data_IF_547451919404
#
_entry.id   IF_547451919404
#
_cell.length_a   1.000
_cell.length_b   1.000
_cell.length_c   1.000
_cell.angle_alpha   90.00
_cell.angle_beta   90.00
_cell.angle_gamma   90.00
#
_symmetry.space_group_name_H-M   'P 1'
#
loop_
_entity.id
_entity.type
_entity.pdbx_description
1 polymer ?
#
# COMPACT_ATOMS: atom_id res chain seq x y z
N UNK A 1 26.13 7.28 23.05
CA UNK A 1 25.42 8.33 22.98
C UNK A 1 24.25 7.87 22.02
N UNK A 2 23.16 7.68 22.91
CA UNK A 2 21.42 6.62 22.13
C UNK A 2 21.39 8.22 21.42
N UNK A 3 21.62 7.94 19.94
CA UNK A 3 20.17 8.99 18.89
C UNK A 3 19.04 8.57 19.42
N UNK A 4 18.34 9.73 20.42
CA UNK A 4 17.03 9.63 20.74
C UNK A 4 16.25 9.65 19.27
N UNK A 5 16.08 9.18 18.69
CA UNK A 5 15.50 9.46 17.28
C UNK A 5 13.61 9.68 17.20
N UNK A 6 13.05 10.96 17.49
CA UNK A 6 12.11 11.29 18.15
C UNK A 6 11.07 10.54 17.04
N UNK A 7 10.41 9.80 17.44
CA UNK A 7 9.18 8.95 16.24
C UNK A 7 8.24 10.05 16.05
N UNK A 8 7.69 10.09 14.67
CA UNK A 8 7.03 11.31 14.32
C UNK A 8 5.86 10.82 14.77
N UNK A 9 4.81 12.21 14.96
CA UNK A 9 3.46 11.65 15.52
C UNK A 9 2.50 11.25 14.61
N UNK A 10 3.06 12.01 13.52
CA UNK A 10 2.31 11.76 11.58
C UNK A 10 3.15 11.39 10.67
N UNK A 11 2.26 11.28 9.77
CA UNK A 11 3.33 10.79 8.38
C UNK A 11 2.67 10.92 7.68
N UNK A 12 2.37 11.61 6.55
CA UNK A 12 1.78 11.56 5.17
C UNK A 12 2.34 11.40 4.29
N UNK A 13 2.34 10.10 3.54
CA UNK A 13 2.73 9.50 2.05
C UNK A 13 1.68 10.05 0.72
N UNK A 14 3.00 10.12 -0.03
CA UNK A 14 1.57 10.53 -1.35
C UNK A 14 2.60 9.10 -2.49
N UNK A 15 1.54 8.57 -3.24
CA UNK A 15 2.01 7.48 -3.78
C UNK A 15 1.48 7.46 -4.95
N UNK A 16 2.52 7.35 -6.64
CA UNK A 16 1.60 7.78 -7.79
C UNK A 16 0.88 6.66 -7.74
N UNK A 17 -0.28 7.37 -9.15
CA UNK A 17 -1.08 5.60 -9.63
C UNK A 17 -0.48 5.73 -10.82
N UNK A 18 -0.10 5.12 -11.58
CA UNK A 18 0.49 4.37 -12.45
C UNK A 18 -0.48 4.06 -14.17
N UNK A 19 0.09 4.52 -15.30
CA UNK A 19 -0.37 4.15 -16.60
C UNK A 19 0.28 3.18 -17.38
N UNK A 20 -0.01 1.89 -17.42
CA UNK A 20 0.42 0.46 -18.10
C UNK A 20 0.37 0.73 -19.94
N UNK A 21 1.39 0.86 -20.25
CA UNK A 21 1.43 1.05 -21.76
C UNK A 21 1.33 -0.62 -22.75
N UNK A 22 2.14 -1.44 -21.84
CA UNK A 22 2.31 -3.12 -22.63
C UNK A 22 2.38 -4.11 -21.72
N UNK A 23 1.89 -4.99 -21.91
CA UNK A 23 2.30 -6.41 -21.19
C UNK A 23 1.38 -6.71 -19.84
N UNK A 24 0.22 -5.45 -19.61
CA UNK A 24 -0.54 -6.18 -18.83
C UNK A 24 -1.42 -7.20 -18.61
N UNK A 25 -1.51 -8.43 -17.66
CA UNK A 25 -2.26 -9.23 -17.59
C UNK A 25 -0.75 -10.27 -17.65
N UNK A 26 0.25 -10.28 -17.97
CA UNK A 26 1.52 -11.32 -17.98
C UNK A 26 2.20 -11.37 -16.87
N UNK A 27 1.69 -10.30 -15.86
CA UNK A 27 2.17 -10.46 -14.23
C UNK A 27 1.27 -10.80 -13.86
N UNK A 28 0.32 -11.80 -13.82
CA UNK A 28 -0.69 -12.65 -13.18
C UNK A 28 0.48 -13.90 -13.23
N UNK A 29 0.29 -14.40 -11.57
CA UNK A 29 0.62 -15.83 -11.57
C UNK A 29 0.57 -17.06 -12.60
N UNK A 30 -0.69 -16.82 -12.80
CA UNK A 30 -1.23 -17.90 -13.94
C UNK A 30 -0.66 -18.05 -15.35
N UNK A 31 0.34 -16.66 -15.97
CA UNK A 31 0.80 -16.59 -16.67
C UNK A 31 2.04 -16.66 -16.50
N UNK A 32 2.78 -15.71 -16.14
CA UNK A 32 4.22 -15.54 -15.69
C UNK A 32 5.29 -16.92 -15.47
N UNK A 33 4.13 -18.02 -14.72
CA UNK A 33 5.07 -19.55 -14.34
C UNK A 33 4.95 -20.08 -15.38
N UNK A 34 4.23 -20.12 -16.51
CA UNK A 34 4.30 -20.75 -17.71
C UNK A 34 5.32 -19.86 -18.57
N UNK A 35 5.38 -18.97 -18.72
CA UNK A 35 5.67 -18.47 -20.18
C UNK A 35 6.74 -17.31 -20.05
N UNK A 36 6.99 -16.50 -18.33
CA UNK A 36 7.09 -15.59 -18.35
C UNK A 36 6.50 -14.39 -18.23
N UNK A 37 6.37 -13.13 -17.91
CA UNK A 37 5.82 -11.94 -18.06
C UNK A 37 6.37 -10.79 -18.04
N UNK A 38 6.28 -10.04 -18.90
CA UNK A 38 7.25 -8.12 -18.39
C UNK A 38 5.55 -7.12 -18.64
N UNK A 39 5.60 -5.89 -17.85
CA UNK A 39 4.78 -5.36 -17.98
C UNK A 39 6.12 -3.82 -18.46
N UNK A 40 5.36 -2.98 -19.15
CA UNK A 40 6.11 -1.57 -19.01
C UNK A 40 5.00 -0.48 -18.96
N UNK A 41 5.61 0.07 -17.96
CA UNK A 41 4.24 0.87 -16.81
C UNK A 41 4.86 2.42 -16.67
N UNK A 42 4.66 3.76 -16.66
CA UNK A 42 5.23 4.73 -15.59
C UNK A 42 3.80 5.17 -14.57
N UNK A 43 4.72 5.83 -13.79
CA UNK A 43 3.81 6.59 -13.08
C UNK A 43 3.37 7.69 -13.30
N UNK A 44 2.50 8.31 -13.41
CA UNK A 44 1.66 9.78 -13.67
C UNK A 44 1.67 10.69 -12.39
N UNK A 45 1.07 12.09 -12.90
CA UNK A 45 0.68 12.67 -12.43
C UNK A 45 -0.22 13.51 -11.34
N UNK A 46 -1.17 11.79 -11.01
CA UNK A 46 -1.58 11.62 -10.16
C UNK A 46 -1.39 10.61 -8.85
N UNK A 47 -2.26 11.10 -7.43
CA UNK A 47 -1.66 10.34 -6.67
C UNK A 47 -2.74 9.87 -5.48
N UNK A 48 -2.09 8.77 -4.54
CA UNK A 48 -3.02 8.87 -3.21
C UNK A 48 -2.53 9.07 -2.59
N UNK A 49 -3.00 10.27 -1.23
CA UNK A 49 -2.34 10.40 -0.24
C UNK A 49 -3.09 9.52 1.17
N UNK A 50 -1.89 9.09 2.03
CA UNK A 50 -2.35 8.15 3.24
C UNK A 50 -1.40 9.12 4.43
N UNK A 51 -2.58 9.69 4.82
CA UNK A 51 -2.15 10.16 6.52
C UNK A 51 -2.52 9.09 7.35
N UNK A 52 -1.23 8.76 8.03
CA UNK A 52 -1.53 7.72 9.53
C UNK A 52 -0.64 8.88 10.88
N UNK A 53 -2.15 9.01 11.90
CA UNK A 53 -1.75 9.80 12.66
C UNK A 53 -1.89 8.86 13.95
N UNK A 54 -0.65 9.08 14.97
CA UNK A 54 -1.34 8.18 16.55
C UNK A 54 -2.46 9.41 16.84
N UNK A 55 -3.45 8.37 17.49
CA UNK A 55 -4.04 8.97 17.68
C UNK A 55 -4.47 9.81 19.00
N UNK A 56 -5.45 11.04 19.78
CA UNK A 56 -5.24 11.00 21.15
C UNK A 56 -6.23 9.92 21.60
N UNK A 57 -5.67 9.83 22.88
CA UNK A 57 -6.54 8.77 24.27
C UNK A 57 -7.65 8.88 24.40
N UNK A 58 -8.01 10.56 24.26
CA UNK A 58 -9.22 10.87 24.51
C UNK A 58 -10.19 10.80 23.58
N UNK A 59 -10.07 9.90 22.22
CA UNK A 59 -11.18 9.43 21.90
C UNK A 59 -11.44 8.15 22.35
N UNK A 60 -12.44 7.58 21.71
CA UNK A 60 -13.43 6.51 22.38
C UNK A 60 -12.72 4.89 21.73
N UNK A 61 -12.45 5.46 20.07
CA UNK A 61 -11.78 4.15 19.47
C UNK A 61 -10.02 4.30 19.28
N UNK A 62 -10.12 2.86 19.52
CA UNK A 62 -8.41 2.64 18.73
C UNK A 62 -8.39 2.88 17.42
N UNK A 63 -9.12 2.42 16.73
CA UNK A 63 -9.23 3.07 15.05
C UNK A 63 -9.66 4.09 14.54
N UNK A 64 -9.34 4.88 13.92
CA UNK A 64 -10.50 5.76 13.11
C UNK A 64 -10.14 5.80 11.47
N UNK A 65 -10.67 5.16 10.47
CA UNK A 65 -10.59 5.16 8.84
C UNK A 65 -11.20 6.23 8.21
N UNK A 66 -10.99 6.79 7.69
CA UNK A 66 -11.49 7.90 6.97
C UNK A 66 -10.74 7.70 5.58
N UNK A 67 -12.10 7.46 4.42
CA UNK A 67 -11.87 7.39 2.90
C UNK A 67 -13.04 7.66 2.13
N UNK A 68 -13.81 6.64 1.43
CA UNK A 68 -14.89 7.06 1.09
C UNK A 68 -15.61 6.54 1.85
N UNK A 69 -15.97 6.63 3.07
CA UNK A 69 -16.39 6.33 4.35
C UNK A 69 -15.64 6.72 5.35
N UNK A 70 -16.43 6.84 6.65
CA UNK A 70 -15.50 6.60 7.94
C UNK A 70 -16.08 5.64 8.70
N UNK A 71 -15.00 5.36 9.49
CA UNK A 71 -15.18 4.16 10.69
C UNK A 71 -14.87 4.29 11.78
N UNK A 72 -15.12 3.78 12.89
CA UNK A 72 -14.52 4.05 13.87
C UNK A 72 -14.56 2.56 14.80
N UNK A 73 -13.53 2.22 14.93
CA UNK A 73 -13.55 0.79 15.74
C UNK A 73 -12.38 0.17 17.06
N UNK A 74 -12.68 -0.65 17.67
CA UNK A 74 -12.02 -1.06 18.74
C UNK A 74 -10.89 -2.13 18.31
N UNK A 75 -11.07 -2.81 17.37
CA UNK A 75 -10.50 -4.14 17.32
C UNK A 75 -9.95 -3.89 15.72
N UNK A 76 -9.57 -4.12 15.50
CA UNK A 76 -8.83 -4.69 13.71
C UNK A 76 -9.60 -5.22 13.27
N UNK A 77 -10.00 -6.18 13.88
CA UNK A 77 -11.08 -7.38 12.71
C UNK A 77 -12.40 -6.73 12.71
N UNK A 78 -12.85 -5.88 13.44
CA UNK A 78 -13.79 -4.72 13.06
C UNK A 78 -13.26 -3.78 11.65
N UNK A 79 -12.35 -3.62 11.38
CA UNK A 79 -12.25 -2.24 10.06
C UNK A 79 -13.00 -3.68 8.75
N UNK A 80 -14.07 -2.62 8.14
CA UNK A 80 -14.36 -3.26 6.64
C UNK A 80 -13.37 -3.15 5.93
N UNK A 81 -12.20 -1.84 6.00
CA UNK A 81 -11.18 -1.96 4.52
C UNK A 81 -10.17 -2.71 4.76
N UNK A 82 -10.56 -3.82 4.05
CA UNK A 82 -9.45 -5.23 3.94
C UNK A 82 -8.33 -4.88 4.19
N UNK A 83 -7.71 -4.00 3.26
CA UNK A 83 -5.89 -3.62 2.42
C UNK A 83 -5.87 -3.01 4.15
N UNK A 84 -6.46 -1.98 4.31
CA UNK A 84 -5.87 -1.27 5.83
C UNK A 84 -5.87 -2.15 6.71
N UNK A 85 -6.46 -2.78 6.84
CA UNK A 85 -6.65 -3.86 7.99
C UNK A 85 -5.26 -4.82 7.94
N UNK A 86 -5.09 -5.54 6.55
CA UNK A 86 -3.91 -6.44 6.90
C UNK A 86 -2.84 -5.65 6.69
N UNK A 87 -2.85 -4.42 6.13
CA UNK A 87 -1.58 -3.53 6.17
C UNK A 87 -1.17 -3.05 8.16
N UNK A 88 -2.47 -3.31 8.48
CA UNK A 88 -2.11 -2.52 10.02
C UNK A 88 -1.52 -3.79 10.61
N UNK A 89 -2.09 -5.14 10.41
CA UNK A 89 -2.31 -6.26 10.98
C UNK A 89 -0.21 -6.72 10.93
N UNK A 90 -0.31 -6.28 9.13
CA UNK A 90 1.79 -7.15 8.84
C UNK A 90 2.54 -5.89 9.68
N UNK A 91 2.00 -4.74 9.73
CA UNK A 91 2.95 -3.95 10.26
C UNK A 91 3.16 -3.90 12.14
N UNK A 92 2.51 -4.38 12.55
CA UNK A 92 1.75 -4.73 14.10
C UNK A 92 2.30 -2.76 14.78
N UNK A 93 1.64 -1.98 14.37
CA UNK A 93 1.70 -0.53 15.12
C UNK A 93 0.52 -0.27 16.39
N UNK A 94 0.84 -0.21 17.58
CA UNK A 94 -0.08 0.09 18.50
C UNK A 94 -1.03 1.13 18.04
N UNK A 95 -2.42 0.78 18.79
CA UNK A 95 -3.36 1.98 18.41
C UNK A 95 -3.10 2.75 19.77
N UNK A 96 -3.72 3.81 19.94
CA UNK A 96 -4.85 4.66 19.08
C UNK A 96 -4.17 5.30 17.75
N UNK A 97 -5.03 5.12 16.62
CA UNK A 97 -4.90 5.22 15.03
C UNK A 97 -5.91 6.00 13.95
N UNK A 98 -5.35 7.48 13.41
CA UNK A 98 -6.23 7.96 12.85
C UNK A 98 -5.54 7.72 11.30
N UNK A 99 -6.04 7.22 10.15
CA UNK A 99 -5.69 6.57 9.04
C UNK A 99 -6.65 7.77 8.06
N UNK A 100 -6.45 8.29 7.02
CA UNK A 100 -7.07 9.19 5.97
C UNK A 100 -7.10 9.22 4.91
N UNK A 101 -7.55 9.34 4.01
CA UNK A 101 -7.22 8.78 2.20
C UNK A 101 -7.49 9.94 1.56
N UNK A 102 -6.74 10.05 0.78
CA UNK A 102 -7.19 11.45 -0.15
C UNK A 102 -6.55 10.53 -1.49
N UNK A 103 -7.64 11.20 -2.72
CA UNK A 103 -7.25 10.37 -3.73
C UNK A 103 -7.74 11.64 -5.40
N UNK A 104 -6.63 11.91 -6.37
CA UNK A 104 -6.53 12.68 -7.37
C UNK A 104 -7.34 11.97 -8.25
N UNK A 105 -7.71 10.77 -7.99
CA UNK A 105 -8.88 9.97 -9.12
C UNK A 105 -10.01 9.40 -8.76
N UNK A 106 -10.86 9.54 -9.15
CA UNK A 106 -11.64 8.28 -8.73
C UNK A 106 -11.34 7.25 -8.27
N UNK A 107 -12.16 5.81 -7.10
CA UNK A 107 -12.08 4.74 -6.98
C UNK A 107 -12.26 3.88 -8.66
N UNK A 108 -11.87 2.90 -8.55
CA UNK A 108 -11.99 1.94 -9.75
C UNK A 108 -11.78 2.56 -10.83
N UNK A 109 -10.79 3.25 -11.05
CA UNK A 109 -10.27 4.04 -12.59
C UNK A 109 -9.16 3.24 -13.28
N UNK A 110 -9.11 1.83 -12.71
CA UNK A 110 -7.97 0.61 -13.54
C UNK A 110 -6.48 1.71 -13.34
N UNK A 111 -6.19 2.54 -12.64
CA UNK A 111 -4.69 3.15 -12.70
C UNK A 111 -3.97 2.62 -11.85
N UNK A 112 -4.81 1.77 -10.91
CA UNK A 112 -3.57 1.15 -9.60
C UNK A 112 -3.65 1.61 -8.24
N UNK A 113 -4.95 1.92 -7.91
CA UNK A 113 -5.44 2.84 -6.74
C UNK A 113 -5.30 1.95 -5.60
N UNK A 114 -5.48 0.79 -5.49
CA UNK A 114 -5.78 0.14 -4.43
C UNK A 114 -4.19 -0.34 -4.01
N UNK A 115 -3.06 -0.41 -4.99
CA UNK A 115 -1.93 -1.46 -4.57
C UNK A 115 -1.57 0.22 -4.24
N UNK A 116 -1.24 1.46 -5.13
CA UNK A 116 -0.79 2.68 -4.57
C UNK A 116 -1.14 2.94 -3.07
N UNK A 117 -2.50 2.79 -2.36
CA UNK A 117 -3.00 2.90 -1.03
C UNK A 117 -2.65 2.15 -0.28
N UNK A 118 -2.34 0.89 -0.57
CA UNK A 118 -1.30 -0.59 0.23
C UNK A 118 0.03 0.10 0.15
N UNK A 119 0.81 0.28 -0.55
CA UNK A 119 2.46 0.91 -0.87
C UNK A 119 2.25 1.95 0.25
N UNK A 120 1.68 2.79 0.01
CA UNK A 120 1.20 3.68 0.59
C UNK A 120 1.14 4.14 2.31
N UNK A 121 0.14 3.04 2.73
CA UNK A 121 0.00 3.25 4.22
C UNK A 121 0.99 2.23 4.45
N UNK A 122 1.98 1.03 4.23
CA UNK A 122 2.50 0.38 4.29
C UNK A 122 3.97 1.46 5.01
N UNK A 123 4.31 2.31 3.99
CA UNK A 123 5.29 3.31 4.13
C UNK A 123 5.06 3.89 5.14
N UNK A 124 3.61 4.97 5.74
CA UNK A 124 3.73 5.22 6.85
C UNK A 124 3.54 4.82 8.20
N UNK A 125 3.16 3.72 7.75
CA UNK A 125 3.09 2.55 9.01
C UNK A 125 4.48 2.33 9.21
N UNK A 126 5.60 1.38 8.73
CA UNK A 126 6.65 1.65 8.80
C UNK A 126 7.41 2.97 9.82
N UNK A 127 7.23 4.55 8.62
CA UNK A 127 7.97 5.70 8.93
C UNK A 127 7.69 5.78 10.23
N UNK A 128 6.27 5.34 10.90
CA UNK A 128 5.85 6.01 11.93
C UNK A 128 6.40 4.82 13.31
N UNK A 129 6.78 4.17 12.98
CA UNK A 129 7.40 3.05 13.83
C UNK A 129 8.70 3.39 13.72
N UNK A 130 9.47 4.30 13.02
CA UNK A 130 10.09 4.88 12.67
C UNK A 130 11.82 3.89 12.10
N UNK A 131 11.35 2.61 11.31
CA UNK A 131 11.71 1.55 9.97
C UNK A 131 11.95 2.45 8.84
N UNK A 132 13.17 2.33 8.40
CA UNK A 132 13.30 2.23 6.77
C UNK A 132 13.09 1.42 6.35
N UNK A 133 12.48 1.42 5.27
CA UNK A 133 12.10 0.25 4.23
C UNK A 133 12.07 0.38 2.81
N UNK A 134 12.95 -0.15 2.19
CA UNK A 134 12.81 0.03 0.69
C UNK A 134 12.19 -0.34 -0.09
N UNK A 135 12.02 0.68 -1.71
CA UNK A 135 10.81 0.37 -1.99
C UNK A 135 10.65 -0.78 -3.10
N UNK A 136 11.66 -1.84 -2.74
CA UNK A 136 11.35 -3.43 -3.23
C UNK A 136 10.59 -4.46 -1.95
N UNK A 137 10.83 -3.53 -0.56
CA UNK A 137 9.97 -4.37 0.09
C UNK A 137 8.32 -3.74 0.52
N UNK A 138 8.43 -2.29 0.33
CA UNK A 138 6.57 -2.14 0.22
C UNK A 138 6.21 -2.84 -0.89
N UNK A 139 6.73 -3.00 -1.86
CA UNK A 139 5.99 -3.66 -3.21
C UNK A 139 5.90 -5.30 -2.70
N UNK A 140 6.63 -5.76 -1.86
CA UNK A 140 6.58 -7.36 -1.38
C UNK A 140 5.28 -7.52 -0.78
N UNK A 141 5.54 -6.39 0.15
CA UNK A 141 4.56 -6.48 1.65
C UNK A 141 3.31 -6.13 0.86
N UNK A 142 3.01 -4.97 -0.06
CA UNK A 142 2.04 -5.21 -0.98
C UNK A 142 1.17 -5.44 -1.40
N UNK A 143 2.18 -6.93 -2.19
CA UNK A 143 1.96 -7.74 -2.85
C UNK A 143 1.48 -9.06 -2.06
N UNK A 144 2.24 -9.01 -1.39
CA UNK A 144 1.69 -10.37 -0.13
C UNK A 144 -0.07 -9.67 0.30
N UNK A 145 0.38 -8.75 1.09
CA UNK A 145 -1.28 -8.32 1.37
C UNK A 145 -2.46 -8.32 0.46
N UNK A 146 -1.96 -7.89 -0.90
CA UNK A 146 -3.28 -8.03 -1.91
C UNK A 146 -3.51 -9.76 -2.46
N UNK A 147 -2.11 -9.76 -2.27
CA UNK A 147 -2.21 -11.29 -3.54
C UNK A 147 -2.31 -12.88 -2.31
N UNK A 148 -1.73 -12.93 -1.34
CA UNK A 148 -1.66 -13.77 -0.90
C UNK A 148 -2.26 -13.64 0.59
N UNK A 149 -2.86 -12.84 0.66
CA UNK A 149 -3.61 -12.85 2.38
C UNK A 149 -5.27 -12.50 1.93
N UNK A 150 -5.44 -11.38 1.38
CA UNK A 150 -6.76 -10.95 0.40
C UNK A 150 -7.15 -11.93 -0.43
N UNK A 151 -5.97 -12.52 -0.97
CA UNK A 151 -6.33 -13.34 -2.41
C UNK A 151 -7.10 -12.69 -3.54
N UNK A 152 -6.68 -11.46 -3.74
CA UNK A 152 -7.21 -10.70 -5.11
C UNK A 152 -6.86 -11.22 -6.46
N UNK A 153 -8.15 -11.46 -7.74
CA UNK A 153 -7.38 -11.57 -8.50
C UNK A 153 -6.51 -10.82 -9.33
N UNK A 154 -5.40 -10.40 -8.91
CA UNK A 154 -4.44 -8.96 -9.49
C UNK A 154 -3.00 -9.88 -9.68
N UNK A 155 -2.44 -9.00 -10.60
CA UNK A 155 -1.22 -8.89 -10.78
C UNK A 155 -0.20 -8.29 -9.90
N UNK A 156 1.21 -8.41 -9.85
CA UNK A 156 1.99 -7.70 -8.99
C UNK A 156 2.49 -6.35 -9.91
N UNK A 157 2.24 -5.73 -11.10
CA UNK A 157 3.10 -4.59 -11.52
C UNK A 157 2.65 -3.81 -10.83
N UNK A 158 1.27 -3.22 -10.04
CA UNK A 158 0.81 -2.25 -9.92
C UNK A 158 1.59 -1.21 -8.35
N UNK A 159 1.54 -2.67 -7.47
CA UNK A 159 2.41 -2.37 -6.22
C UNK A 159 3.91 -1.94 -6.12
N UNK A 160 4.72 -2.96 -7.35
CA UNK A 160 5.97 -2.57 -7.67
C UNK A 160 5.78 -0.63 -8.77
N UNK A 161 5.10 -0.23 -9.68
CA UNK A 161 5.08 0.75 -10.03
C UNK A 161 4.49 1.95 -9.21
N UNK A 162 3.53 1.38 -7.62
CA UNK A 162 3.37 2.48 -6.85
C UNK A 162 4.91 2.54 -6.24
N UNK A 163 5.47 1.50 -5.99
CA UNK A 163 6.56 1.97 -4.83
C UNK A 163 7.48 2.34 -5.54
N UNK A 164 8.26 2.29 -6.93
CA UNK A 164 9.11 2.19 -7.34
C UNK A 164 9.34 3.89 -8.06
N UNK A 165 7.79 4.23 -8.79
CA UNK A 165 7.26 5.18 -9.53
C UNK A 165 8.48 5.92 -10.58
N UNK A 166 8.26 6.06 -11.14
CA UNK A 166 9.47 6.80 -12.84
C UNK A 166 8.83 5.66 -13.76
N UNK A 167 9.12 5.50 -14.94
CA UNK A 167 9.03 4.58 -15.76
C UNK A 167 9.99 3.29 -15.30
N UNK A 168 8.75 2.27 -15.69
CA UNK A 168 9.45 1.13 -14.75
C UNK A 168 9.05 -0.11 -16.14
N UNK A 169 10.45 -0.97 -16.26
CA UNK A 169 10.00 -2.11 -16.99
C UNK A 169 10.26 -3.37 -15.98
N UNK A 170 9.27 -3.92 -15.98
CA UNK A 170 9.36 -5.20 -14.84
C UNK A 170 9.08 -6.85 -15.56
N UNK A 171 9.95 -7.13 -15.26
CA UNK A 171 9.98 -8.87 -15.65
C UNK A 171 9.89 -9.63 -14.55
N UNK A 172 8.69 -10.62 -14.76
CA UNK A 172 8.55 -12.07 -14.02
C UNK A 172 9.15 -13.29 -14.46
N UNK A 173 9.62 -13.62 -13.71
CA UNK A 173 10.32 -14.85 -14.14
C UNK A 173 9.21 -16.32 -13.73
N UNK A 174 9.59 -17.46 -13.95
CA UNK A 174 8.66 -18.71 -14.08
C UNK A 174 9.15 -18.57 -12.25
N UNK A 175 9.74 -18.73 -12.04
CA UNK A 175 10.26 -19.25 -10.29
C UNK A 175 9.98 -17.91 -9.26
N UNK A 176 8.77 -17.36 -9.69
CA UNK A 176 8.74 -16.20 -8.97
C UNK A 176 9.84 -15.19 -8.85
N UNK A 177 10.69 -14.96 -9.33
CA UNK A 177 11.85 -13.86 -9.16
C UNK A 177 11.61 -12.34 -10.53
#
# INVERSE_FOLDING_TARGET
MSNFRLLPRAVTTITPQRLGFAGGGTDLPAFYRQYGGAVLSSAIDKYIYVTVKRHSPLFNENYRLSYSKTEHVNSLDEIENDIARECLRLVDVDPPLFIATASDLPVSSGLGSSSSFAVGLLYALHTLRGEDVSAGQLAEEACHVELNVLGHPIGKQDQYAAAFGGLNYISFQQDDR
#
